data_IF_578343901646
#
_entry.id   IF_578343901646
#
_cell.length_a   1.000
_cell.length_b   1.000
_cell.length_c   1.000
_cell.angle_alpha   90.00
_cell.angle_beta   90.00
_cell.angle_gamma   90.00
#
_symmetry.space_group_name_H-M   'P 1'
#
loop_
_entity.id
_entity.type
_entity.pdbx_description
1 polymer ?
#
# COMPACT_ATOMS: atom_id res chain seq x y z
N UNK A 1 -0.51 -3.77 13.78
CA UNK A 1 -1.06 -3.23 12.35
C UNK A 1 -1.11 -1.71 12.68
N UNK A 2 -0.79 -1.19 11.18
CA UNK A 2 -1.18 0.64 11.23
C UNK A 2 -1.73 0.41 9.84
N UNK A 3 -2.83 0.82 10.08
CA UNK A 3 -4.04 1.66 8.90
C UNK A 3 -3.60 3.23 8.55
N UNK A 4 -3.27 3.66 7.12
CA UNK A 4 -3.08 5.17 7.43
C UNK A 4 -4.16 5.44 6.34
N UNK A 5 -4.87 6.59 6.48
CA UNK A 5 -6.07 6.44 5.70
C UNK A 5 -6.76 8.34 6.08
N UNK A 6 -5.98 9.03 4.56
CA UNK A 6 -5.94 10.42 4.55
C UNK A 6 -7.46 11.03 4.74
N UNK A 7 -8.06 10.69 4.67
CA UNK A 7 -9.80 11.44 4.96
C UNK A 7 -10.12 11.21 6.73
N UNK A 8 -9.82 12.46 6.87
CA UNK A 8 -10.18 12.05 8.58
C UNK A 8 -11.19 11.64 9.08
N UNK A 9 -12.96 11.88 8.25
CA UNK A 9 -13.45 11.30 8.88
C UNK A 9 -14.08 9.24 8.13
N UNK A 10 -13.54 9.04 7.03
CA UNK A 10 -13.06 7.85 7.29
C UNK A 10 -12.01 7.34 7.93
N UNK A 11 -11.10 7.98 8.13
CA UNK A 11 -9.98 7.43 9.77
C UNK A 11 -10.95 7.26 11.19
N UNK A 12 -11.35 8.28 11.22
CA UNK A 12 -12.57 7.78 12.43
C UNK A 12 -13.67 7.01 12.28
N UNK A 13 -14.23 6.56 11.21
CA UNK A 13 -14.65 5.67 10.73
C UNK A 13 -14.31 4.27 10.68
N UNK A 14 -13.16 4.16 10.31
CA UNK A 14 -12.60 3.27 10.47
C UNK A 14 -12.12 2.33 11.78
N UNK A 15 -11.60 3.65 12.55
CA UNK A 15 -11.53 3.09 14.03
C UNK A 15 -12.54 2.68 14.67
N UNK A 16 -13.88 3.54 14.50
CA UNK A 16 -15.12 2.78 14.93
C UNK A 16 -15.38 1.09 14.97
N UNK A 17 -15.28 0.89 13.58
CA UNK A 17 -15.48 0.11 13.01
C UNK A 17 -14.40 -0.91 13.15
N UNK A 18 -12.98 -1.10 13.72
CA UNK A 18 -11.82 -1.77 14.41
C UNK A 18 -12.62 -1.98 15.72
N UNK A 19 -12.41 -0.64 16.73
CA UNK A 19 -13.66 -1.28 17.87
C UNK A 19 -14.43 -2.10 18.22
N UNK A 20 -15.52 -2.08 17.11
CA UNK A 20 -16.36 -2.56 17.23
C UNK A 20 -16.14 -4.34 16.81
N UNK A 21 -15.29 -4.73 16.36
CA UNK A 21 -14.64 -5.83 16.22
C UNK A 21 -13.32 -6.42 17.03
N UNK A 22 -13.46 -5.32 18.09
CA UNK A 22 -12.51 -6.10 18.64
C UNK A 22 -11.07 -6.08 18.98
N UNK A 23 -10.55 -5.29 17.88
CA UNK A 23 -9.56 -5.25 17.12
C UNK A 23 -8.54 -3.74 17.61
N UNK A 24 -9.17 -3.50 18.55
CA UNK A 24 -8.11 -1.79 18.66
C UNK A 24 -6.69 -2.19 19.71
N UNK A 25 -6.36 -3.36 19.72
CA UNK A 25 -5.43 -3.59 20.48
C UNK A 25 -4.29 -4.10 19.52
N UNK A 26 -4.29 -4.78 18.01
CA UNK A 26 -3.84 -5.05 17.36
C UNK A 26 -3.57 -4.29 15.95
N UNK A 27 -4.66 -3.22 15.53
CA UNK A 27 -5.13 -2.21 14.27
C UNK A 27 -4.93 -0.96 15.09
N UNK A 28 -4.16 -0.35 14.44
CA UNK A 28 -3.89 1.13 14.72
C UNK A 28 -4.60 2.03 13.75
N UNK A 29 -5.21 2.73 13.92
CA UNK A 29 -5.70 3.71 12.49
C UNK A 29 -4.90 4.98 12.95
N UNK A 30 -4.04 5.55 11.64
CA UNK A 30 -3.61 6.93 11.29
C UNK A 30 -4.20 7.77 10.58
N UNK A 31 -4.67 8.99 10.98
CA UNK A 31 -5.28 9.55 10.06
C UNK A 31 -4.08 10.68 9.31
N UNK A 32 -3.52 10.26 8.04
CA UNK A 32 -2.94 10.64 7.39
C UNK A 32 -2.45 10.79 5.98
N UNK A 33 -1.45 11.10 5.51
CA UNK A 33 -1.14 10.36 4.12
C UNK A 33 0.09 9.61 4.26
N UNK A 34 0.61 8.82 3.02
CA UNK A 34 2.06 7.78 2.59
C UNK A 34 2.67 8.57 3.26
N UNK A 35 3.37 9.77 3.95
CA UNK A 35 4.55 9.87 4.81
C UNK A 35 4.14 9.74 6.25
N UNK A 36 3.22 9.49 6.74
CA UNK A 36 3.49 9.03 8.73
C UNK A 36 3.97 7.65 8.50
N UNK A 37 4.41 7.21 7.38
CA UNK A 37 5.31 5.74 7.67
C UNK A 37 6.56 6.26 8.25
N UNK A 38 7.14 7.98 8.01
CA UNK A 38 8.59 7.99 8.65
C UNK A 38 8.67 7.70 10.12
N UNK A 39 7.35 8.03 10.27
CA UNK A 39 7.36 8.17 12.31
C UNK A 39 6.62 6.35 13.12
N UNK A 40 6.69 5.54 11.90
CA UNK A 40 6.02 3.78 12.43
C UNK A 40 7.40 3.46 11.95
N UNK A 41 7.43 2.03 13.36
CA UNK A 41 8.62 1.03 12.32
C UNK A 41 7.90 -0.42 12.16
N UNK A 42 7.86 -0.47 11.14
CA UNK A 42 7.52 -1.79 10.02
C UNK A 42 8.42 -2.68 9.20
N UNK A 43 7.86 -4.06 9.24
CA UNK A 43 8.60 -4.96 8.51
C UNK A 43 8.35 -4.71 7.29
N UNK A 44 6.46 -4.28 6.90
CA UNK A 44 6.40 -4.06 5.80
C UNK A 44 5.33 -3.58 5.06
N UNK A 45 5.15 -2.88 3.99
CA UNK A 45 4.61 -1.54 3.47
C UNK A 45 3.06 -2.19 2.34
N UNK A 46 2.17 -2.45 2.65
CA UNK A 46 0.98 -2.46 2.03
C UNK A 46 0.42 -1.29 1.49
N UNK A 47 0.70 -1.24 0.05
CA UNK A 47 -0.06 0.24 -1.16
C UNK A 47 -1.74 -0.42 -1.60
N UNK A 48 -2.30 0.63 -0.63
CA UNK A 48 -3.95 0.17 -1.65
C UNK A 48 -3.80 -0.04 -3.26
N UNK A 49 -4.93 -0.65 -3.51
CA UNK A 49 -4.71 -0.62 -5.15
C UNK A 49 -5.51 0.68 -5.43
N UNK A 50 -6.11 1.47 -4.45
CA UNK A 50 -6.77 2.81 -4.83
C UNK A 50 -6.54 4.31 -4.05
N UNK A 51 -4.54 3.61 -3.61
CA UNK A 51 -4.36 4.97 -3.31
C UNK A 51 -3.30 5.82 -4.05
N UNK A 52 -3.54 6.79 -4.24
CA UNK A 52 -3.30 8.12 -5.29
C UNK A 52 -3.08 9.43 -4.18
N UNK A 53 -2.01 9.80 -5.59
CA UNK A 53 -1.53 9.55 -6.59
C UNK A 53 0.04 8.41 -6.62
N UNK A 54 -0.33 7.31 -7.46
CA UNK A 54 0.70 6.68 -7.29
C UNK A 54 2.35 7.05 -7.10
N UNK A 55 2.73 7.81 -8.48
CA UNK A 55 4.04 8.21 -8.44
C UNK A 55 4.29 9.20 -7.14
N UNK A 56 3.58 9.62 -6.47
CA UNK A 56 3.56 11.10 -5.58
C UNK A 56 4.17 9.44 -4.25
N UNK A 57 3.07 8.73 -4.05
CA UNK A 57 3.11 7.77 -3.01
C UNK A 57 4.24 6.76 -3.01
N UNK A 58 4.39 6.14 -4.43
CA UNK A 58 6.18 5.20 -4.22
C UNK A 58 6.89 5.70 -4.13
N UNK A 59 7.04 7.73 -4.48
CA UNK A 59 8.33 8.51 -4.28
C UNK A 59 8.64 8.54 -3.28
N UNK A 60 7.64 8.50 -2.17
CA UNK A 60 7.44 8.89 -0.61
C UNK A 60 7.70 7.67 -0.18
N UNK A 61 7.71 6.62 -0.44
CA UNK A 61 7.93 5.33 0.48
C UNK A 61 9.06 5.05 -0.16
N UNK A 62 9.45 5.40 -1.28
CA UNK A 62 11.13 5.21 -1.51
C UNK A 62 11.82 5.97 -0.86
N UNK A 63 11.65 7.11 -0.09
CA UNK A 63 12.14 7.70 0.76
C UNK A 63 12.82 7.27 2.23
N UNK A 64 11.23 6.72 2.92
CA UNK A 64 11.49 6.05 4.30
C UNK A 64 11.86 4.78 4.09
N UNK A 65 11.44 4.00 3.16
CA UNK A 65 11.92 2.27 2.90
C UNK A 65 13.41 2.23 2.58
N UNK A 66 14.10 0.96 3.53
CA UNK A 66 15.43 0.60 3.22
C UNK A 66 15.22 -0.39 2.05
N UNK A 67 16.34 -0.96 1.95
CA UNK A 67 16.74 -2.23 1.35
C UNK A 67 15.83 -3.85 1.68
N UNK A 68 15.66 -3.43 2.94
CA UNK A 68 15.06 -4.64 3.62
C UNK A 68 13.67 -4.93 3.53
N UNK A 69 13.25 -3.79 3.25
CA UNK A 69 11.94 -3.57 3.66
C UNK A 69 11.15 -4.26 2.63
N UNK A 70 9.54 -4.75 2.68
CA UNK A 70 8.94 -5.53 1.70
C UNK A 70 8.33 -4.91 1.72
N UNK A 71 7.85 -4.26 0.13
CA UNK A 71 6.89 -3.18 0.07
C UNK A 71 5.96 -4.12 -1.09
N UNK A 72 4.79 -4.41 -0.47
CA UNK A 72 3.40 -4.90 -1.85
C UNK A 72 2.67 -3.85 -1.60
N UNK A 73 2.50 -4.16 -3.44
CA UNK A 73 1.29 -3.10 -3.93
C UNK A 73 0.25 -3.89 -4.58
N UNK A 74 -1.05 -3.47 -4.60
CA UNK A 74 -2.04 -3.97 -6.03
C UNK A 74 -1.87 -3.11 -7.13
N UNK A 75 -2.36 -4.39 -8.13
CA UNK A 75 -2.92 -3.50 -9.22
C UNK A 75 -3.58 -4.15 -9.92
N UNK A 76 -4.38 -3.96 -11.46
CA UNK A 76 -4.84 -4.44 -12.13
C UNK A 76 -4.07 -4.47 -13.50
N UNK A 77 -4.15 -6.10 -13.90
CA UNK A 77 -3.69 -6.87 -15.05
C UNK A 77 -4.59 -7.32 -15.61
N UNK A 78 -4.05 -7.28 -17.14
CA UNK A 78 -4.66 -8.02 -18.20
C UNK A 78 -6.37 -7.05 -18.29
N UNK A 79 -7.63 -8.36 -18.82
CA UNK A 79 -8.74 -7.79 -18.55
C UNK A 79 -8.97 -6.77 -17.48
N UNK A 80 -8.95 -7.52 -16.17
CA UNK A 80 -8.98 -6.70 -15.23
C UNK A 80 -8.65 -5.15 -15.09
N UNK A 81 -7.52 -4.99 -15.46
CA UNK A 81 -7.43 -3.22 -15.89
C UNK A 81 -8.36 -2.24 -16.34
N UNK A 82 -9.26 -3.15 -17.00
CA UNK A 82 -11.13 -2.02 -17.56
C UNK A 82 -11.28 -1.40 -15.65
N UNK A 83 -11.34 -2.12 -14.51
CA UNK A 83 -12.08 -1.82 -13.41
C UNK A 83 -11.13 -0.20 -12.66
N UNK A 84 -9.70 -0.29 -13.27
CA UNK A 84 -8.98 0.98 -12.80
C UNK A 84 -7.99 0.92 -13.56
N UNK A 85 -7.01 1.86 -13.37
CA UNK A 85 -5.82 1.96 -13.89
C UNK A 85 -4.68 1.07 -13.17
N UNK A 86 -3.56 0.66 -13.93
CA UNK A 86 -2.76 -0.10 -13.02
C UNK A 86 -1.33 1.03 -13.04
N UNK A 87 -0.75 0.55 -11.89
CA UNK A 87 0.39 0.83 -11.48
C UNK A 87 1.25 0.74 -12.75
N UNK A 88 1.79 1.79 -13.19
CA UNK A 88 3.04 2.25 -14.63
C UNK A 88 4.42 1.52 -13.94
N UNK A 89 5.33 1.59 -15.23
CA UNK A 89 6.58 0.89 -14.39
C UNK A 89 7.36 2.77 -14.02
N UNK A 90 6.71 3.94 -14.30
CA UNK A 90 7.26 5.12 -13.72
C UNK A 90 6.90 5.58 -12.50
N UNK A 91 5.54 4.88 -12.14
CA UNK A 91 5.32 5.19 -10.53
C UNK A 91 6.34 4.19 -9.55
N UNK A 92 6.54 3.20 -9.91
CA UNK A 92 7.47 2.02 -9.02
C UNK A 92 9.01 2.50 -9.60
N UNK A 93 9.22 3.74 -10.18
CA UNK A 93 10.66 3.62 -10.39
C UNK A 93 11.92 4.04 -8.90
N UNK A 94 12.97 3.33 -8.98
CA UNK A 94 13.40 2.94 -7.58
C UNK A 94 13.56 1.93 -6.89
N UNK A 95 12.18 0.86 -7.45
CA UNK A 95 12.11 -0.03 -6.76
C UNK A 95 12.25 -1.71 -7.99
N UNK A 96 12.64 -2.36 -7.18
CA UNK A 96 12.66 -3.69 -8.10
C UNK A 96 11.99 -5.18 -7.98
N UNK A 97 11.57 -5.64 -8.60
CA UNK A 97 10.54 -6.52 -8.46
C UNK A 97 11.07 -7.68 -8.06
N UNK A 98 10.21 -8.60 -7.12
CA UNK A 98 10.62 -9.70 -6.68
C UNK A 98 9.81 -10.68 -6.89
N UNK A 99 8.44 -10.78 -6.75
CA UNK A 99 7.63 -11.61 -7.04
C UNK A 99 5.92 -10.99 -7.62
N UNK A 100 4.99 -11.66 -8.33
CA UNK A 100 4.25 -11.09 -8.25
C UNK A 100 2.66 -12.42 -8.55
N UNK A 101 2.04 -12.04 -7.49
CA UNK A 101 1.17 -12.82 -7.93
C UNK A 101 -0.49 -11.99 -8.31
N UNK A 102 -0.74 -13.47 -9.74
CA UNK A 102 -1.84 -12.99 -10.50
C UNK A 102 -3.11 -13.43 -10.00
N UNK A 103 -4.17 -12.43 -10.06
CA UNK A 103 -5.57 -12.88 -9.53
C UNK A 103 -6.19 -14.25 -10.37
N UNK A 104 -6.95 -14.77 -9.74
CA UNK A 104 -7.59 -16.27 -10.12
C UNK A 104 -8.95 -16.19 -9.51
N UNK A 105 -9.99 -16.85 -10.13
CA UNK A 105 -11.74 -16.30 -9.51
C UNK A 105 -12.38 -14.96 -9.75
N UNK A 106 -12.63 -14.63 -8.74
CA UNK A 106 -13.27 -13.37 -8.87
C UNK A 106 -12.15 -12.52 -7.89
N UNK A 107 -11.02 -12.53 -7.84
CA UNK A 107 -10.28 -11.48 -6.80
C UNK A 107 -9.86 -10.81 -8.30
N UNK A 108 -9.86 -9.56 -7.90
CA UNK A 108 -9.40 -8.59 -9.22
C UNK A 108 -8.07 -8.36 -9.18
N UNK A 109 -7.59 -7.69 -7.92
CA UNK A 109 -6.15 -7.50 -7.92
C UNK A 109 -4.86 -8.20 -8.08
N UNK A 110 -3.67 -8.08 -8.80
CA UNK A 110 -2.49 -8.37 -8.71
C UNK A 110 -1.65 -8.04 -7.95
N UNK A 111 -1.26 -8.69 -6.81
CA UNK A 111 0.02 -8.21 -5.55
C UNK A 111 1.29 -8.83 -6.56
N UNK A 112 1.68 -7.62 -6.01
CA UNK A 112 3.80 -7.72 -6.83
C UNK A 112 4.45 -7.03 -4.99
N UNK A 113 5.46 -7.86 -4.94
CA UNK A 113 6.28 -7.64 -3.83
C UNK A 113 7.44 -7.34 -4.85
N UNK A 114 7.82 -5.73 -4.40
CA UNK A 114 9.34 -5.16 -4.80
C UNK A 114 10.06 -4.95 -3.09
N UNK A 115 11.06 -4.43 -3.51
CA UNK A 115 12.23 -3.91 -2.61
C UNK A 115 13.16 -2.67 -3.28
N UNK A 116 13.14 -1.89 -2.51
CA UNK A 116 14.35 -0.82 -2.67
C UNK A 116 15.23 -1.39 -3.64
N UNK A 117 15.79 -0.85 -4.80
CA UNK A 117 16.68 -0.91 -5.84
C UNK A 117 18.29 -0.35 -5.02
N UNK A 118 18.95 -1.07 -4.76
CA UNK A 118 20.01 -0.25 -3.95
C UNK A 118 20.66 0.87 -4.96
N UNK A 119 20.97 1.92 -4.42
CA UNK A 119 21.70 3.04 -4.84
C UNK A 119 22.91 2.49 -5.45
#
# INVERSE_FOLDING_TARGET
MSVVEVEPELAELAGRVIEKLGLEGDVRVINGDETAIRDLEFDIVLVAALAEPKERVFRNIHRYVDGDTRVIYRTYTGMRAILYSPVGDEDVRGFRRAGIVLPSGKVNNTSVLVFKSPD
#
